data_IF_938855814917
#
_entry.id   IF_938855814917
#
_cell.length_a   1.000
_cell.length_b   1.000
_cell.length_c   1.000
_cell.angle_alpha   90.00
_cell.angle_beta   90.00
_cell.angle_gamma   90.00
#
_symmetry.space_group_name_H-M   'P 1'
#
loop_
_entity.id
_entity.type
_entity.pdbx_description
1 polymer ?
#
# COMPACT_ATOMS: atom_id res chain seq x y z
N UNK A 1 15.11 18.54 2.93
CA UNK A 1 14.24 17.66 2.96
C UNK A 1 13.33 17.87 1.47
N UNK A 2 13.94 17.57 -0.15
CA UNK A 2 13.20 17.58 -1.03
C UNK A 2 11.76 16.82 -0.79
N UNK A 3 10.51 17.37 -0.63
CA UNK A 3 9.89 16.74 -1.49
C UNK A 3 9.54 15.74 -2.72
N UNK A 4 9.86 14.63 -2.84
CA UNK A 4 9.69 14.43 -4.18
C UNK A 4 8.46 14.37 -4.21
N UNK A 5 7.98 14.69 -5.78
CA UNK A 5 6.65 14.89 -6.33
C UNK A 5 5.82 13.58 -6.33
N UNK A 6 4.93 13.99 -5.58
CA UNK A 6 3.97 12.58 -5.04
C UNK A 6 3.80 12.25 -6.68
N UNK A 7 4.69 10.84 -7.15
CA UNK A 7 3.75 9.98 -8.38
C UNK A 7 2.71 9.86 -8.85
N UNK A 8 2.16 10.69 -9.88
CA UNK A 8 1.08 10.18 -9.66
C UNK A 8 0.28 8.57 -10.38
N UNK A 9 -0.59 8.43 -9.35
CA UNK A 9 -0.85 6.80 -9.49
C UNK A 9 -2.01 6.89 -9.44
N UNK A 10 -2.81 5.39 -10.33
CA UNK A 10 -4.44 5.52 -10.90
C UNK A 10 -4.72 5.48 -9.45
N UNK A 11 -4.58 5.64 -8.22
CA UNK A 11 -4.92 5.69 -6.63
C UNK A 11 -5.07 7.64 -6.53
N UNK A 12 -3.73 8.11 -6.39
CA UNK A 12 -3.80 9.65 -6.38
C UNK A 12 -4.80 10.22 -7.43
N UNK A 13 -4.68 9.67 -8.50
CA UNK A 13 -5.78 10.60 -9.45
C UNK A 13 -7.61 10.31 -8.83
N UNK A 14 -7.79 9.04 -7.94
CA UNK A 14 -8.85 9.48 -7.42
C UNK A 14 -9.55 8.25 -8.48
N UNK A 15 -8.99 7.68 -9.35
CA UNK A 15 -9.47 6.57 -10.43
C UNK A 15 -10.03 5.26 -10.01
N UNK A 16 -10.22 5.11 -8.70
CA UNK A 16 -10.22 3.56 -7.90
C UNK A 16 -11.29 4.12 -7.12
N UNK A 17 -12.35 3.33 -6.90
CA UNK A 17 -13.59 3.44 -5.48
C UNK A 17 -12.72 2.36 -4.82
N UNK A 18 -13.61 2.34 -3.49
CA UNK A 18 -12.80 1.65 -2.17
C UNK A 18 -12.98 -0.07 -2.64
N UNK A 19 -14.17 -0.30 -3.01
CA UNK A 19 -14.44 -1.41 -3.68
C UNK A 19 -13.49 -1.78 -4.69
N UNK A 20 -13.13 -1.06 -6.30
CA UNK A 20 -11.86 -1.44 -6.75
C UNK A 20 -10.39 -1.61 -5.87
N UNK A 21 -10.48 -1.01 -4.89
CA UNK A 21 -8.95 -1.16 -4.12
C UNK A 21 -9.33 -2.88 -2.92
N UNK A 22 -10.56 -2.66 -2.30
CA UNK A 22 -10.58 -3.91 -2.08
C UNK A 22 -10.26 -5.16 -2.95
N UNK A 23 -11.06 -5.23 -4.06
CA UNK A 23 -10.81 -6.14 -5.35
C UNK A 23 -9.32 -6.58 -5.61
N UNK A 24 -8.76 -5.44 -5.77
CA UNK A 24 -7.51 -5.18 -6.18
C UNK A 24 -6.35 -6.29 -4.99
N UNK A 25 -6.69 -5.79 -3.69
CA UNK A 25 -5.50 -6.30 -3.13
C UNK A 25 -5.85 -6.94 -2.40
N UNK A 26 -7.26 -7.78 -2.61
CA UNK A 26 -7.79 -9.18 -2.61
C UNK A 26 -7.01 -10.33 -3.14
N UNK A 27 -6.45 -10.08 -4.45
CA UNK A 27 -6.66 -10.49 -5.67
C UNK A 27 -4.89 -10.68 -5.04
N UNK A 28 -4.26 -10.77 -3.77
CA UNK A 28 -2.77 -10.59 -3.49
C UNK A 28 -1.59 -10.60 -4.96
N UNK A 29 -1.82 -8.84 -5.23
CA UNK A 29 -1.21 -8.56 -6.13
C UNK A 29 -0.15 -8.67 -5.66
N UNK A 30 1.52 -8.18 -6.17
CA UNK A 30 2.46 -8.41 -5.91
C UNK A 30 2.85 -7.13 -5.54
N UNK A 31 3.94 -6.86 -4.68
CA UNK A 31 4.68 -5.60 -4.10
C UNK A 31 4.96 -4.82 -5.00
N UNK A 32 5.40 -5.12 -6.15
CA UNK A 32 5.53 -4.23 -7.58
C UNK A 32 4.40 -3.51 -8.00
N UNK A 33 2.94 -4.48 -8.38
CA UNK A 33 2.00 -4.11 -8.66
C UNK A 33 1.45 -2.49 -7.77
N UNK A 34 1.24 -3.60 -6.41
CA UNK A 34 0.99 -2.20 -5.16
C UNK A 34 1.74 -1.24 -5.05
N UNK A 35 2.96 -0.91 -5.16
CA UNK A 35 3.43 0.57 -5.62
C UNK A 35 3.18 1.13 -6.55
N UNK A 36 2.75 0.24 -7.70
CA UNK A 36 2.28 0.76 -9.48
C UNK A 36 0.95 1.85 -9.03
N UNK A 37 0.26 0.88 -8.37
CA UNK A 37 -1.22 1.54 -8.33
C UNK A 37 -1.28 2.28 -7.19
N UNK A 38 -0.65 2.17 -6.11
CA UNK A 38 -0.90 3.13 -4.73
C UNK A 38 0.20 4.31 -5.10
N UNK A 39 1.29 4.53 -5.24
CA UNK A 39 2.61 4.88 -5.19
C UNK A 39 3.12 4.55 -4.28
N UNK A 40 4.69 5.12 -3.57
CA UNK A 40 5.21 4.66 -2.88
C UNK A 40 4.55 4.91 -1.14
N UNK A 41 5.01 3.81 -0.26
CA UNK A 41 4.17 4.36 0.84
C UNK A 41 4.78 5.48 1.93
N UNK A 42 4.44 6.07 3.15
CA UNK A 42 4.40 7.00 3.88
C UNK A 42 6.05 6.61 4.69
N UNK A 43 5.38 5.35 5.02
CA UNK A 43 7.03 4.20 6.15
C UNK A 43 6.34 2.65 5.75
N UNK A 44 7.17 2.18 5.67
CA UNK A 44 7.84 0.79 5.22
C UNK A 44 8.33 0.41 6.82
N UNK A 45 7.82 -0.85 7.17
CA UNK A 45 8.26 -1.84 8.26
C UNK A 45 8.28 -3.23 7.81
N UNK A 46 9.69 -3.41 8.86
CA UNK A 46 9.58 -5.34 8.72
C UNK A 46 9.63 -6.05 10.13
N UNK A 47 8.94 -6.80 10.37
CA UNK A 47 8.81 -7.02 11.24
C UNK A 47 9.89 -8.23 11.70
N UNK A 48 10.57 -8.08 13.11
CA UNK A 48 11.27 -8.89 13.77
C UNK A 48 11.72 -10.28 12.93
N UNK A 49 10.73 -10.69 12.35
CA UNK A 49 11.08 -11.95 12.12
C UNK A 49 11.53 -12.44 10.11
N UNK A 50 11.42 -11.26 9.61
CA UNK A 50 11.83 -10.76 8.41
C UNK A 50 10.62 -11.43 7.19
N UNK A 51 9.45 -12.11 7.88
CA UNK A 51 8.42 -12.71 7.69
C UNK A 51 7.45 -11.85 6.59
N UNK A 52 7.21 -10.74 6.88
CA UNK A 52 5.62 -9.52 6.10
C UNK A 52 6.63 -8.31 6.88
N UNK A 53 6.40 -7.47 5.79
CA UNK A 53 6.70 -6.33 5.28
C UNK A 53 5.38 -5.28 5.11
N UNK A 54 5.52 -4.14 6.11
CA UNK A 54 3.73 -3.53 6.22
C UNK A 54 4.24 -2.37 5.47
N UNK A 55 3.39 -1.63 4.50
CA UNK A 55 3.57 -0.66 3.45
C UNK A 55 2.10 0.43 4.34
N UNK A 56 2.83 1.48 4.79
CA UNK A 56 1.51 2.64 5.31
C UNK A 56 1.73 3.57 4.51
N UNK A 57 0.29 4.03 4.28
CA UNK A 57 -0.26 4.84 3.80
C UNK A 57 -1.09 6.22 4.23
N UNK A 58 -0.81 7.24 4.83
CA UNK A 58 -1.25 8.06 5.54
C UNK A 58 -2.60 8.36 5.08
N UNK A 59 -3.88 8.59 5.88
CA UNK A 59 -4.80 9.16 5.18
C UNK A 59 -5.24 10.46 6.11
N UNK A 60 -4.79 11.64 5.50
CA UNK A 60 -5.25 12.55 6.02
C UNK A 60 -6.52 13.32 6.84
N UNK A 61 -7.47 12.64 6.31
CA UNK A 61 -8.75 12.72 7.01
C UNK A 61 -9.22 12.22 7.38
N UNK A 62 -9.07 11.44 8.33
CA UNK A 62 -9.29 10.23 9.52
C UNK A 62 -8.01 10.65 10.53
N UNK A 63 -6.57 10.93 10.08
CA UNK A 63 -5.56 11.11 10.99
C UNK A 63 -4.80 9.87 11.39
N UNK A 64 -4.91 8.66 9.96
CA UNK A 64 -4.84 7.82 9.96
C UNK A 64 -3.91 6.91 9.15
N UNK A 65 -3.74 5.08 9.16
CA UNK A 65 -2.99 4.92 7.82
C UNK A 65 -3.66 3.56 7.70
N UNK A 66 -3.69 3.68 5.91
CA UNK A 66 -3.71 2.62 5.24
C UNK A 66 -2.51 1.50 6.00
N UNK A 67 -3.10 0.09 5.42
CA UNK A 67 -1.59 -0.49 5.87
C UNK A 67 -1.78 -2.07 4.78
N UNK A 68 -0.82 -1.85 4.23
CA UNK A 68 -0.90 -3.74 3.29
C UNK A 68 0.14 -4.12 4.05
N UNK A 69 0.35 -5.73 4.28
CA UNK A 69 0.94 -6.24 3.96
C UNK A 69 1.58 -7.31 3.63
N UNK A 70 2.98 -6.96 2.91
CA UNK A 70 3.59 -8.14 1.70
C UNK A 70 4.17 -9.24 2.40
N UNK A 71 4.29 -10.27 1.96
CA UNK A 71 4.91 -11.63 2.26
C UNK A 71 6.34 -11.42 2.12
N UNK A 72 7.60 -11.73 2.60
CA UNK A 72 8.66 -11.39 2.04
C UNK A 72 8.97 -12.86 1.44
N UNK A 73 8.13 -13.94 1.81
CA UNK A 73 8.20 -15.08 0.90
C UNK A 73 8.24 -14.87 -0.06
N UNK A 74 6.45 -14.64 -0.51
CA UNK A 74 6.48 -14.82 -1.84
C UNK A 74 6.06 -13.22 -2.80
N UNK A 75 6.32 -11.87 -1.69
CA UNK A 75 6.55 -10.77 -2.67
C UNK A 75 4.86 -10.33 -3.16
N UNK A 76 4.04 -10.59 -1.96
CA UNK A 76 2.62 -10.69 -2.34
C UNK A 76 2.03 -10.27 -1.61
N UNK A 77 0.60 -9.03 -1.96
CA UNK A 77 -0.02 -9.44 -0.32
C UNK A 77 -0.58 -10.24 0.17
N UNK A 78 -0.13 -10.29 1.39
CA UNK A 78 -0.90 -11.24 2.24
C UNK A 78 -2.10 -10.80 3.16
N UNK A 79 -2.45 -9.20 3.67
CA UNK A 79 -3.15 -8.94 4.69
C UNK A 79 -3.18 -7.75 3.98
N UNK A 80 -4.40 -6.81 4.74
CA UNK A 80 -4.44 -5.14 4.46
C UNK A 80 -5.86 -5.24 5.30
N UNK A 81 -5.03 -3.40 5.85
CA UNK A 81 -6.45 -2.59 6.49
C UNK A 81 -6.83 -1.13 6.05
N UNK A 82 -7.79 -1.24 5.01
CA UNK A 82 -8.37 -0.17 4.60
C UNK A 82 -9.66 0.67 4.75
N UNK A 83 -9.39 1.91 5.12
CA UNK A 83 -10.24 2.40 5.97
C UNK A 83 -10.45 4.25 4.73
#
# INVERSE_FOLDING_TARGET
MSLQPMAETVYTLGYLSEYDIWEFLKGNPSQKDVLETFGFPDSVWLDDQESTKYLYYYISKIRDYNTIEISAKTDSVSGFEWD
#
